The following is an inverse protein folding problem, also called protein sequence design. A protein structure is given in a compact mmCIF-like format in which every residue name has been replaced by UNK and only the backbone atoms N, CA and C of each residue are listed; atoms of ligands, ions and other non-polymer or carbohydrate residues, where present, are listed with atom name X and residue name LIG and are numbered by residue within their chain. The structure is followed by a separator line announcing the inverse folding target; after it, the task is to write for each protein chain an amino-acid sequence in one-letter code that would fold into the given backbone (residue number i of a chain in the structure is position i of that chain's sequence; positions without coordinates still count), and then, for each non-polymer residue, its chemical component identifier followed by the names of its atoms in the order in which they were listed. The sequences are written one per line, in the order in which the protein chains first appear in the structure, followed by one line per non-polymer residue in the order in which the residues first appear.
data_IF_250689911197
#
_entry.id   IF_250689911197
#
_cell.length_a   1.000
_cell.length_b   1.000
_cell.length_c   1.000
_cell.angle_alpha   90.00
_cell.angle_beta   90.00
_cell.angle_gamma   90.00
#
_symmetry.space_group_name_H-M   'P 1'
#
loop_
_entity.id
_entity.type
_entity.pdbx_description
1 polymer ?
#
# COMPACT_ATOMS: atom_id res chain seq x y z
N UNK A 1 49.45 -36.26 29.78
CA UNK A 1 48.30 -36.07 29.66
C UNK A 1 47.63 -35.93 31.47
N UNK A 2 47.24 -35.08 31.27
CA UNK A 2 46.22 -34.26 32.87
C UNK A 2 45.00 -33.22 32.22
N UNK A 3 44.18 -34.04 32.14
CA UNK A 3 42.92 -32.86 31.63
C UNK A 3 42.15 -32.42 33.16
N UNK A 4 41.88 -31.39 32.84
CA UNK A 4 40.82 -30.28 33.97
C UNK A 4 39.90 -29.57 33.10
N UNK A 5 38.44 -29.66 33.20
CA UNK A 5 37.57 -28.34 32.22
C UNK A 5 37.18 -27.52 33.84
N UNK A 6 36.61 -26.75 32.71
CA UNK A 6 35.57 -25.63 33.41
C UNK A 6 36.02 -24.66 34.03
N UNK A 7 35.50 -23.39 33.66
CA UNK A 7 35.04 -22.78 34.31
C UNK A 7 34.09 -21.48 33.28
N UNK A 8 32.92 -21.32 33.05
CA UNK A 8 32.53 -19.92 32.49
C UNK A 8 32.36 -19.23 32.80
N UNK A 9 32.85 -17.79 32.41
CA UNK A 9 32.63 -16.41 33.24
C UNK A 9 31.87 -15.72 32.09
N UNK A 10 30.12 -15.61 32.89
CA UNK A 10 29.54 -14.62 32.41
C UNK A 10 29.92 -12.81 32.77
N UNK A 11 30.14 -12.13 32.20
CA UNK A 11 30.35 -10.79 32.35
C UNK A 11 28.83 -9.77 31.49
N UNK A 12 28.76 -8.92 32.29
CA UNK A 12 27.12 -8.45 32.64
C UNK A 12 27.11 -7.17 31.02
N UNK A 13 26.08 -6.90 30.72
CA UNK A 13 25.40 -5.81 29.94
C UNK A 13 25.74 -4.54 30.90
N UNK A 14 25.85 -3.21 29.25
CA UNK A 14 25.70 -2.40 29.83
C UNK A 14 25.18 -1.61 28.68
N UNK A 15 23.91 -1.09 28.58
CA UNK A 15 23.16 -0.70 28.12
C UNK A 15 23.17 0.72 28.30
N UNK A 16 23.71 1.92 27.42
CA UNK A 16 23.20 3.35 27.57
C UNK A 16 22.83 3.70 26.69
N UNK A 17 20.84 3.71 27.55
CA UNK A 17 20.07 4.52 26.93
C UNK A 17 20.03 5.99 27.41
N UNK A 18 20.03 6.73 27.13
CA UNK A 18 20.10 8.34 27.77
C UNK A 18 19.34 9.59 26.67
N UNK A 19 18.44 9.90 26.33
CA UNK A 19 17.92 11.21 27.77
C UNK A 19 16.15 10.61 27.49
N UNK A 20 15.59 10.83 28.88
CA UNK A 20 14.32 10.90 28.80
C UNK A 20 14.02 12.24 29.74
N UNK A 21 13.36 13.00 29.39
CA UNK A 21 12.75 14.42 30.20
C UNK A 21 11.05 13.86 29.99
N UNK A 22 10.78 13.92 31.19
CA UNK A 22 9.14 13.98 31.73
C UNK A 22 8.54 15.46 31.99
N UNK A 23 7.46 15.34 32.17
CA UNK A 23 6.17 16.52 32.85
C UNK A 23 5.97 17.30 31.53
N UNK A 24 4.05 17.12 32.07
CA UNK A 24 3.50 16.73 32.77
C UNK A 24 1.46 16.71 31.65
N UNK A 25 0.47 16.13 32.64
CA UNK A 25 -0.55 16.12 32.72
C UNK A 25 -1.14 16.84 34.00
N UNK A 26 -1.93 17.38 33.94
CA UNK A 26 -3.54 17.17 35.24
C UNK A 26 -4.37 16.42 34.94
N UNK A 27 -5.28 16.45 35.76
CA UNK A 27 -6.63 15.73 35.88
C UNK A 27 -7.74 16.55 36.26
N UNK A 28 -8.61 16.03 35.80
CA UNK A 28 -10.53 15.16 36.22
C UNK A 28 -11.28 16.71 37.22
N UNK A 29 -12.44 16.97 37.27
CA UNK A 29 -13.71 16.83 38.00
C UNK A 29 -14.30 18.13 37.72
N UNK A 30 -15.04 18.16 37.77
CA UNK A 30 -16.98 17.11 38.33
C UNK A 30 -17.90 18.24 38.73
N UNK A 31 -19.43 17.66 38.56
CA UNK A 31 -20.19 18.09 39.08
C UNK A 31 -20.47 19.27 38.40
N UNK A 32 -21.97 20.21 38.54
CA UNK A 32 -23.64 19.94 38.74
C UNK A 32 -24.35 20.84 38.39
N UNK A 33 -25.70 21.25 38.46
CA UNK A 33 -26.67 20.11 37.84
C UNK A 33 -28.04 20.94 37.47
N UNK A 34 -29.22 20.26 36.54
CA UNK A 34 -30.13 20.91 36.34
C UNK A 34 -30.73 22.02 35.54
N UNK A 35 -32.04 22.44 35.64
CA UNK A 35 -33.46 21.58 34.85
C UNK A 35 -34.06 22.44 34.42
N UNK A 36 -34.91 22.41 33.10
CA UNK A 36 -36.02 23.31 33.17
C UNK A 36 -36.15 24.92 32.46
N UNK A 37 -36.82 25.36 31.36
CA UNK A 37 -38.28 24.24 30.60
C UNK A 37 -38.71 25.23 29.36
N UNK A 38 -39.18 24.74 28.28
CA UNK A 38 -40.08 24.70 27.20
C UNK A 38 -40.91 26.24 27.12
N UNK A 39 -40.15 26.57 25.75
CA UNK A 39 -42.04 26.75 25.19
C UNK A 39 -41.44 27.02 23.57
N UNK A 40 -42.12 26.44 22.62
CA UNK A 40 -42.52 26.37 21.06
C UNK A 40 -42.77 27.39 20.82
N UNK A 41 -41.97 27.74 19.69
CA UNK A 41 -43.05 28.64 18.37
C UNK A 41 -42.49 27.97 17.10
N UNK A 42 -43.51 27.26 16.44
CA UNK A 42 -42.81 27.11 14.91
C UNK A 42 -43.65 28.04 14.10
N UNK A 43 -43.03 27.82 13.04
CA UNK A 43 -43.26 27.89 11.59
C UNK A 43 -42.35 27.70 10.81
N UNK A 44 -42.54 26.75 9.54
CA UNK A 44 -41.53 26.39 8.29
C UNK A 44 -40.92 27.58 8.06
N UNK A 45 -39.89 27.64 6.64
CA UNK A 45 -39.14 26.48 5.98
C UNK A 45 -38.48 27.46 5.14
N UNK A 46 -37.64 26.05 4.26
CA UNK A 46 -36.28 26.52 3.17
C UNK A 46 -34.86 27.37 3.16
N UNK A 47 -34.08 26.44 2.91
CA UNK A 47 -33.13 27.24 1.80
C UNK A 47 -31.83 27.35 1.75
N UNK A 48 -30.96 27.51 2.12
CA UNK A 48 -30.25 26.24 1.78
C UNK A 48 -28.62 26.26 1.80
N UNK A 49 -28.37 25.05 2.44
CA UNK A 49 -26.65 24.67 2.77
C UNK A 49 -25.95 24.49 1.54
N UNK A 50 -24.95 25.30 0.97
CA UNK A 50 -23.98 24.79 -0.42
C UNK A 50 -23.07 23.74 0.41
N UNK A 51 -23.02 22.91 0.77
CA UNK A 51 -21.90 21.12 0.71
C UNK A 51 -21.71 21.60 -0.74
N UNK A 52 -19.93 21.57 -1.25
CA UNK A 52 -19.19 21.57 -2.38
C UNK A 52 -19.36 20.17 -2.74
N UNK A 53 -20.04 19.35 -3.45
CA UNK A 53 -20.17 18.44 -4.40
C UNK A 53 -18.91 18.54 -5.37
N UNK A 54 -17.81 17.95 -4.63
CA UNK A 54 -16.50 17.73 -5.67
C UNK A 54 -17.05 16.21 -6.50
N UNK A 55 -16.85 16.72 -7.60
CA UNK A 55 -16.91 15.45 -8.47
C UNK A 55 -16.40 15.00 -8.82
N UNK A 56 -15.87 13.46 -8.60
CA UNK A 56 -14.90 12.50 -8.92
C UNK A 56 -15.35 12.26 -10.64
N UNK A 57 -14.66 12.83 -11.30
CA UNK A 57 -15.33 12.23 -12.96
C UNK A 57 -13.97 11.05 -12.70
N UNK A 58 -15.66 10.05 -12.20
CA UNK A 58 -15.71 8.95 -13.41
C UNK A 58 -16.32 9.14 -15.00
N UNK A 59 -15.03 9.27 -15.76
CA UNK A 59 -15.39 8.68 -17.57
C UNK A 59 -13.56 8.51 -17.77
N UNK A 60 -13.73 7.58 -18.81
CA UNK A 60 -12.41 7.87 -19.85
C UNK A 60 -10.91 6.88 -19.05
N UNK A 61 -11.64 5.90 -18.59
CA UNK A 61 -10.94 4.41 -18.86
C UNK A 61 -11.99 2.76 -19.33
N UNK A 62 -11.80 3.16 -20.68
CA UNK A 62 -12.60 2.54 -21.28
C UNK A 62 -12.57 1.24 -20.78
N UNK A 63 -13.63 0.03 -20.60
CA UNK A 63 -13.52 -1.24 -20.43
C UNK A 63 -13.51 -1.67 -21.76
N UNK A 64 -12.31 -1.50 -22.88
CA UNK A 64 -12.32 -1.83 -24.37
C UNK A 64 -10.63 -2.75 -23.98
N UNK A 65 -10.04 -3.57 -23.23
CA UNK A 65 -8.93 -4.88 -23.34
C UNK A 65 -9.79 -6.56 -23.03
N UNK A 66 -11.09 -6.32 -24.05
CA UNK A 66 -12.04 -7.51 -24.25
C UNK A 66 -10.60 -8.70 -24.71
N UNK A 67 -9.47 -9.15 -24.28
CA UNK A 67 -8.92 -9.64 -24.83
C UNK A 67 -9.30 -11.17 -24.18
N UNK A 68 -9.67 -12.40 -24.64
CA UNK A 68 -10.28 -13.81 -24.26
C UNK A 68 -9.19 -15.02 -23.23
N UNK A 69 -8.51 -13.61 -22.61
CA UNK A 69 -6.99 -14.17 -21.82
C UNK A 69 -7.73 -14.12 -20.56
N UNK A 70 -7.84 -15.63 -19.50
CA UNK A 70 -8.31 -16.23 -18.49
C UNK A 70 -7.48 -15.01 -17.41
N UNK A 71 -6.28 -14.83 -18.37
CA UNK A 71 -5.58 -13.66 -17.23
C UNK A 71 -5.46 -12.35 -16.90
N UNK A 72 -5.70 -11.63 -15.67
CA UNK A 72 -5.39 -10.31 -15.61
C UNK A 72 -4.11 -9.81 -15.76
N UNK A 73 -4.13 -8.39 -16.37
CA UNK A 73 -2.78 -7.97 -16.89
C UNK A 73 -2.96 -6.12 -16.48
N UNK A 74 -1.68 -5.74 -15.94
CA UNK A 74 -1.34 -4.29 -15.55
C UNK A 74 -1.34 -3.55 -16.74
N UNK A 75 -1.70 -2.21 -16.78
CA UNK A 75 -1.11 -1.29 -17.60
C UNK A 75 -0.20 -0.26 -17.05
N UNK A 76 0.45 0.43 -18.99
CA UNK A 76 0.89 1.71 -18.61
C UNK A 76 0.76 2.71 -20.09
N UNK A 77 0.59 3.86 -19.80
CA UNK A 77 -0.36 3.97 -20.57
C UNK A 77 1.21 5.45 -21.65
N UNK A 78 2.06 4.74 -21.65
CA UNK A 78 3.27 5.99 -22.34
C UNK A 78 2.58 6.22 -23.66
N UNK A 79 1.68 6.23 -24.38
CA UNK A 79 1.17 7.35 -25.37
C UNK A 79 0.18 8.05 -24.37
N UNK A 80 0.04 8.58 -23.74
CA UNK A 80 -0.57 9.39 -22.82
C UNK A 80 0.67 10.29 -21.98
N UNK A 81 1.81 9.85 -22.10
CA UNK A 81 3.10 10.73 -21.06
C UNK A 81 2.99 10.14 -19.66
N UNK A 82 2.32 8.79 -19.83
CA UNK A 82 1.95 8.66 -18.18
C UNK A 82 2.57 7.19 -18.01
N UNK A 83 3.54 6.88 -17.12
CA UNK A 83 4.06 5.83 -16.98
C UNK A 83 3.79 4.86 -15.71
N UNK A 84 2.98 5.25 -14.94
CA UNK A 84 2.25 4.76 -13.76
C UNK A 84 1.67 3.44 -14.27
N UNK A 85 1.74 2.29 -13.50
CA UNK A 85 1.75 1.34 -13.51
C UNK A 85 0.17 0.45 -12.56
N UNK A 86 -0.93 0.64 -13.42
CA UNK A 86 -2.14 0.32 -13.19
C UNK A 86 -2.78 -0.94 -13.28
N UNK A 87 -3.11 -1.39 -12.33
CA UNK A 87 -3.82 -2.82 -12.01
C UNK A 87 -4.70 -2.75 -11.30
N UNK A 88 -5.73 -3.00 -12.24
CA UNK A 88 -7.50 -3.33 -11.47
C UNK A 88 -7.56 -4.54 -11.18
N UNK A 89 -8.14 -5.05 -9.98
CA UNK A 89 -8.47 -6.16 -9.99
C UNK A 89 -9.61 -6.76 -10.33
N UNK A 90 -9.65 -8.31 -11.11
CA UNK A 90 -10.89 -9.10 -11.58
C UNK A 90 -11.23 -10.42 -11.22
N UNK A 91 -12.26 -10.55 -10.10
CA UNK A 91 -12.05 -11.93 -9.58
C UNK A 91 -12.11 -12.79 -10.06
N UNK A 92 -12.88 -12.61 -11.94
CA UNK A 92 -12.75 -14.18 -12.58
C UNK A 92 -11.54 -14.32 -13.72
N UNK A 93 -10.75 -13.69 -13.39
CA UNK A 93 -9.56 -13.77 -13.90
C UNK A 93 -8.56 -14.09 -12.82
N UNK A 94 -7.71 -15.04 -12.93
CA UNK A 94 -6.52 -15.78 -12.50
C UNK A 94 -6.00 -14.40 -12.60
N UNK A 95 -5.06 -14.14 -11.52
CA UNK A 95 -3.71 -13.98 -11.76
C UNK A 95 -2.85 -13.71 -10.36
N UNK A 96 -0.99 -13.80 -10.53
CA UNK A 96 -0.51 -13.60 -9.36
C UNK A 96 0.85 -13.00 -9.93
N UNK A 97 0.77 -11.79 -9.97
CA UNK A 97 1.37 -10.75 -10.50
C UNK A 97 2.30 -10.54 -9.77
N UNK A 98 4.01 -11.40 -9.82
CA UNK A 98 5.23 -11.14 -8.82
C UNK A 98 6.09 -9.67 -9.41
N UNK A 99 6.25 -9.21 -8.66
CA UNK A 99 7.62 -8.59 -9.20
C UNK A 99 8.74 -8.93 -8.50
N UNK A 100 10.02 -8.93 -8.97
CA UNK A 100 11.04 -9.41 -8.53
C UNK A 100 12.35 -8.06 -8.43
N UNK A 101 13.27 -8.78 -7.90
CA UNK A 101 14.40 -7.71 -7.21
C UNK A 101 15.60 -7.59 -8.25
N UNK A 102 15.54 -8.70 -9.55
CA UNK A 102 16.03 -8.39 -11.01
C UNK A 102 15.36 -8.88 -12.04
N UNK A 103 15.43 -8.73 -13.32
CA UNK A 103 15.03 -9.00 -13.96
C UNK A 103 15.32 -10.74 -14.42
N UNK A 104 14.59 -11.80 -13.35
CA UNK A 104 14.95 -12.85 -13.11
C UNK A 104 13.54 -13.71 -12.41
N UNK A 105 13.48 -14.65 -12.78
CA UNK A 105 12.40 -15.19 -11.95
C UNK A 105 12.76 -15.72 -11.28
N UNK A 106 14.05 -16.24 -10.85
CA UNK A 106 14.45 -16.71 -9.48
C UNK A 106 15.23 -15.80 -8.82
N UNK A 107 15.09 -14.90 -9.18
CA UNK A 107 15.30 -13.65 -8.29
C UNK A 107 14.40 -13.50 -6.52
N UNK A 108 14.87 -12.64 -5.63
CA UNK A 108 13.67 -12.59 -4.89
C UNK A 108 12.69 -11.71 -4.80
N UNK A 109 12.09 -12.68 -5.07
CA UNK A 109 10.42 -11.98 -5.07
C UNK A 109 10.09 -10.53 -4.14
N UNK A 110 9.83 -9.64 -4.51
CA UNK A 110 9.55 -8.10 -3.68
C UNK A 110 8.16 -7.85 -3.43
N UNK A 111 7.02 -8.25 -4.20
CA UNK A 111 6.00 -7.52 -4.27
C UNK A 111 5.27 -8.72 -4.77
N UNK A 112 3.57 -8.89 -4.63
CA UNK A 112 2.78 -9.78 -5.57
C UNK A 112 1.54 -8.82 -5.19
N UNK A 113 0.61 -8.88 -6.55
CA UNK A 113 -0.30 -8.70 -6.81
C UNK A 113 -1.77 -9.75 -7.22
N UNK A 114 -2.26 -10.02 -6.25
CA UNK A 114 -3.61 -11.49 -6.74
C UNK A 114 -4.64 -11.36 -6.30
N UNK A 115 -5.75 -11.85 -6.92
CA UNK A 115 -6.90 -11.64 -6.36
C UNK A 115 -7.58 -12.53 -5.48
N UNK A 116 -6.66 -13.61 -4.74
CA UNK A 116 -6.53 -14.38 -3.88
C UNK A 116 -6.67 -14.04 -2.32
N UNK A 117 -7.32 -13.41 -1.03
CA UNK A 117 -7.40 -13.27 -0.18
C UNK A 117 -6.06 -14.30 0.27
N UNK A 118 -5.67 -15.22 0.20
CA UNK A 118 -4.86 -16.39 0.83
C UNK A 118 -3.42 -15.85 0.51
N UNK A 119 -3.21 -15.03 -0.92
CA UNK A 119 -2.06 -14.72 -1.12
C UNK A 119 -1.82 -12.90 -0.52
N UNK A 120 -2.63 -12.51 -0.27
CA UNK A 120 -2.72 -10.81 -0.15
C UNK A 120 -3.22 -10.88 1.54
N UNK A 121 -3.96 -11.66 2.31
CA UNK A 121 -3.96 -10.81 3.96
C UNK A 121 -3.15 -10.85 4.41
N UNK A 122 -2.28 -9.90 5.32
CA UNK A 122 -1.19 -9.86 6.30
C UNK A 122 0.02 -10.02 5.76
N UNK A 123 -0.05 -10.04 4.04
CA UNK A 123 1.44 -10.54 3.02
C UNK A 123 1.83 -12.42 3.65
N UNK A 124 1.48 -13.33 3.55
CA UNK A 124 1.63 -14.50 4.12
C UNK A 124 2.65 -14.75 3.16
N UNK A 125 2.89 -14.35 1.93
CA UNK A 125 4.56 -14.51 1.80
C UNK A 125 5.76 -13.89 2.30
N UNK A 126 5.75 -12.90 3.22
CA UNK A 126 6.26 -12.04 3.86
C UNK A 126 7.47 -10.81 2.74
N UNK A 127 6.84 -10.81 1.55
CA UNK A 127 7.63 -9.94 0.33
C UNK A 127 7.39 -8.71 0.93
N UNK A 128 9.11 -8.31 0.78
CA UNK A 128 9.47 -6.74 1.50
C UNK A 128 8.80 -5.55 0.92
N UNK A 129 8.07 -5.70 0.41
CA UNK A 129 7.13 -4.16 -0.59
C UNK A 129 5.52 -5.03 -0.14
N UNK A 130 5.64 -5.97 0.18
CA UNK A 130 3.72 -6.29 0.59
C UNK A 130 3.49 -7.46 -0.59
N UNK A 131 2.06 -7.43 -0.81
CA UNK A 131 1.40 -8.16 -1.12
C UNK A 131 -0.27 -7.45 -1.47
N UNK A 132 -0.82 -6.75 -2.37
CA UNK A 132 -2.29 -6.29 -2.74
C UNK A 132 -2.96 -7.08 -4.00
N UNK A 133 -4.10 -6.56 -3.65
CA UNK A 133 -5.58 -6.56 -5.02
C UNK A 133 -5.03 -5.75 -6.11
N UNK A 134 -4.41 -4.68 -6.18
CA UNK A 134 -4.29 -3.71 -7.03
C UNK A 134 -3.82 -2.84 -6.58
N UNK A 135 -3.57 -1.71 -7.68
CA UNK A 135 -2.50 -0.36 -7.42
C UNK A 135 -4.11 0.76 -7.08
N UNK A 136 -4.38 0.71 -7.97
CA UNK A 136 -6.06 1.80 -8.12
C UNK A 136 -6.49 2.34 -6.84
N UNK A 137 -6.42 1.51 -5.49
CA UNK A 137 -6.77 2.25 -4.26
C UNK A 137 -5.83 2.41 -3.56
N UNK A 138 -4.64 2.20 -3.87
CA UNK A 138 -2.99 2.82 -2.93
C UNK A 138 -2.77 3.67 -3.26
N UNK A 139 -2.77 4.56 -4.73
CA UNK A 139 -2.01 5.90 -5.02
C UNK A 139 -2.52 6.44 -3.89
N UNK A 140 -3.82 7.13 -3.06
CA UNK A 140 -3.88 7.78 -2.62
C UNK A 140 -3.04 7.67 -0.86
N UNK A 141 -2.58 6.19 -0.79
CA UNK A 141 -1.71 6.44 0.63
C UNK A 141 -0.22 6.40 -0.27
N UNK A 142 0.06 7.20 -1.42
CA UNK A 142 1.62 7.17 -1.25
C UNK A 142 1.91 6.10 -1.82
N UNK A 143 1.86 4.65 -2.43
CA UNK A 143 2.15 3.57 -3.39
C UNK A 143 2.25 4.04 -4.79
N UNK A 144 3.37 4.11 -5.19
CA UNK A 144 3.68 4.77 -6.45
C UNK A 144 4.41 3.51 -7.13
N UNK A 145 4.26 3.34 -7.96
CA UNK A 145 4.64 2.25 -9.02
C UNK A 145 4.96 2.74 -10.41
N UNK A 146 6.26 3.22 -10.98
CA UNK A 146 6.08 3.94 -12.31
C UNK A 146 7.28 3.12 -13.37
N UNK A 147 6.99 3.06 -14.53
CA UNK A 147 7.67 2.49 -15.47
C UNK A 147 8.60 3.02 -15.81
N UNK A 148 9.99 2.79 -15.55
CA UNK A 148 10.94 3.13 -16.00
C UNK A 148 11.76 2.82 -17.42
N UNK A 149 12.37 1.46 -17.59
CA UNK A 149 12.85 1.11 -19.03
C UNK A 149 12.39 -0.44 -18.98
N UNK A 150 12.10 -1.18 -20.37
CA UNK A 150 12.50 -2.43 -20.69
C UNK A 150 13.83 -3.02 -20.57
N UNK A 151 13.99 -4.07 -19.63
CA UNK A 151 14.96 -5.25 -19.69
C UNK A 151 14.69 -6.35 -20.01
N UNK A 152 14.95 -6.63 -21.54
CA UNK A 152 14.78 -8.10 -22.08
C UNK A 152 13.51 -8.73 -21.97
N UNK A 153 13.14 -9.38 -21.05
CA UNK A 153 11.76 -10.16 -20.86
C UNK A 153 10.94 -9.44 -20.06
N UNK A 154 11.86 -8.33 -19.45
CA UNK A 154 10.97 -7.78 -17.90
C UNK A 154 10.89 -6.43 -17.97
N UNK A 155 9.88 -5.46 -17.53
CA UNK A 155 10.13 -4.10 -17.11
C UNK A 155 10.80 -3.38 -16.00
N UNK A 156 11.70 -2.70 -15.76
CA UNK A 156 12.01 -1.83 -14.77
C UNK A 156 10.86 -0.95 -14.11
N UNK A 157 10.49 -1.52 -12.73
CA UNK A 157 9.92 -0.30 -12.70
C UNK A 157 10.52 0.02 -11.20
N UNK A 158 10.16 1.73 -10.72
CA UNK A 158 10.59 2.15 -9.57
C UNK A 158 9.33 2.36 -8.71
N UNK A 159 9.39 1.72 -7.29
CA UNK A 159 8.74 2.05 -6.05
C UNK A 159 8.55 2.94 -5.63
N UNK A 160 7.79 3.25 -4.57
CA UNK A 160 7.93 4.40 -3.22
C UNK A 160 6.65 4.43 -2.37
N UNK A 161 6.40 4.33 -1.69
CA UNK A 161 5.43 4.11 -0.83
C UNK A 161 5.31 5.63 0.11
N UNK A 162 4.21 5.54 1.23
CA UNK A 162 3.76 6.75 2.06
C UNK A 162 4.83 7.56 2.58
N UNK A 163 6.26 6.77 3.05
CA UNK A 163 7.39 7.57 3.64
C UNK A 163 7.67 8.46 2.62
N UNK A 164 8.21 8.23 1.47
CA UNK A 164 9.24 8.84 -0.06
C UNK A 164 10.42 8.46 0.79
N UNK A 165 10.99 7.70 1.49
CA UNK A 165 12.55 7.58 1.64
C UNK A 165 12.83 6.33 1.10
N UNK A 166 13.42 6.66 -0.10
CA UNK A 166 14.06 5.94 -1.08
C UNK A 166 13.10 5.10 -2.06
N UNK A 167 13.98 4.74 -3.33
CA UNK A 167 13.46 3.96 -4.37
C UNK A 167 13.69 3.39 -4.60
N UNK A 168 12.83 2.18 -4.54
CA UNK A 168 13.26 0.40 -5.13
C UNK A 168 12.87 0.19 -6.27
N UNK A 169 14.00 -0.19 -7.16
CA UNK A 169 14.14 -1.02 -7.99
C UNK A 169 13.25 -2.47 -8.24
N UNK A 170 12.14 -2.33 -8.98
CA UNK A 170 11.35 -3.70 -8.82
C UNK A 170 11.05 -4.36 -10.27
N UNK A 171 11.21 -4.97 -10.83
CA UNK A 171 11.48 -5.86 -12.23
C UNK A 171 10.38 -6.97 -12.25
N UNK A 172 9.44 -6.44 -13.13
CA UNK A 172 8.27 -7.76 -13.61
C UNK A 172 8.19 -8.27 -15.08
N UNK A 173 7.71 -9.53 -15.32
CA UNK A 173 7.79 -10.36 -16.56
C UNK A 173 6.75 -9.15 -17.36
N UNK A 174 7.20 -9.03 -18.58
CA UNK A 174 6.43 -8.14 -19.82
C UNK A 174 5.01 -8.56 -20.42
N UNK A 175 5.27 -10.19 -19.86
CA UNK A 175 4.16 -10.93 -20.44
C UNK A 175 2.79 -10.61 -18.99
N UNK A 176 3.13 -9.79 -18.48
CA UNK A 176 1.79 -9.70 -17.45
C UNK A 176 1.26 -8.20 -17.24
N UNK A 177 2.05 -7.56 -18.27
CA UNK A 177 2.30 -6.24 -18.90
C UNK A 177 1.67 -5.69 -20.03
N UNK A 178 0.54 -4.98 -20.11
CA UNK A 178 0.45 -3.99 -21.61
C UNK A 178 0.76 -3.14 -21.09
N UNK A 179 1.43 -2.12 -22.45
CA UNK A 179 2.32 -0.69 -22.68
C UNK A 179 1.54 -0.28 -23.86
N UNK A 180 0.74 0.71 -24.03
CA UNK A 180 0.08 1.47 -24.46
C UNK A 180 0.67 3.11 -25.11
#
# INVERSE_FOLDING_TARGET
MKSIHILSIIALCAVSCTNINKEQQPKSGMDSVKTNSTQAFKTENQAAKSESKLIYEKDAVKEEIANDDDLTKAYILLSKGDSTVYLQSNIRKDHQIYGYQKPDINSKKMILFSVFTSDVDKNPHQLPLGAYYETSGLVHQGFKLNYTKTVGNFIETSFTDATDIGEDLVYFEKEDIIIE
#
